data_IF_631209748560
#
_entry.id   IF_631209748560
#
_cell.length_a   1.000
_cell.length_b   1.000
_cell.length_c   1.000
_cell.angle_alpha   90.00
_cell.angle_beta   90.00
_cell.angle_gamma   90.00
#
_symmetry.space_group_name_H-M   'P 1'
#
loop_
_entity.id
_entity.type
_entity.pdbx_description
1 polymer ?
#
# COMPACT_ATOMS: atom_id res chain seq x y z
N UNK A 1 -26.26 -10.81 67.34
CA UNK A 1 -27.34 -10.99 67.39
C UNK A 1 -28.29 -11.82 65.84
N UNK A 2 -28.47 -12.82 66.20
CA UNK A 2 -28.10 -13.98 65.03
C UNK A 2 -30.04 -13.27 64.42
N UNK A 3 -29.49 -13.54 62.84
CA UNK A 3 -30.63 -13.12 62.51
C UNK A 3 -31.66 -14.69 62.55
N UNK A 4 -33.05 -14.81 63.15
CA UNK A 4 -33.85 -15.25 63.04
C UNK A 4 -34.42 -15.46 61.71
N UNK A 5 -34.21 -16.61 61.28
CA UNK A 5 -34.83 -17.17 59.88
C UNK A 5 -36.44 -17.02 60.07
N UNK A 6 -37.20 -16.44 58.90
CA UNK A 6 -38.43 -16.64 58.48
C UNK A 6 -38.80 -18.09 58.80
N UNK A 7 -39.24 -18.89 59.68
CA UNK A 7 -39.72 -20.12 59.18
C UNK A 7 -41.43 -20.39 58.84
N UNK A 8 -41.39 -20.99 57.72
CA UNK A 8 -42.74 -21.46 56.86
C UNK A 8 -43.35 -21.74 58.00
N UNK A 9 -44.81 -20.90 58.33
CA UNK A 9 -45.93 -21.74 59.11
C UNK A 9 -47.28 -22.36 57.61
N UNK A 10 -47.42 -23.16 58.35
CA UNK A 10 -48.07 -24.07 57.59
C UNK A 10 -49.42 -24.26 58.20
N UNK A 11 -50.71 -24.26 57.89
CA UNK A 11 -51.79 -24.65 59.07
C UNK A 11 -52.53 -25.03 58.28
N UNK A 12 -53.12 -26.79 58.69
CA UNK A 12 -54.26 -26.89 57.70
C UNK A 12 -55.68 -27.16 58.49
N UNK A 13 -56.42 -27.20 58.17
CA UNK A 13 -57.59 -26.36 58.61
C UNK A 13 -58.25 -27.78 58.77
N UNK A 14 -58.19 -28.56 58.48
CA UNK A 14 -59.83 -29.81 58.11
C UNK A 14 -59.20 -31.16 57.65
N UNK A 15 -58.32 -31.74 59.16
CA UNK A 15 -57.49 -33.21 58.51
C UNK A 15 -58.45 -34.11 59.47
N UNK A 16 -58.99 -34.67 58.98
CA UNK A 16 -60.34 -36.11 59.34
C UNK A 16 -59.47 -37.52 59.82
N UNK A 17 -57.86 -37.46 59.81
CA UNK A 17 -57.29 -38.60 60.18
C UNK A 17 -57.10 -40.03 59.74
N UNK A 18 -57.56 -39.78 58.33
CA UNK A 18 -57.86 -41.35 57.69
C UNK A 18 -56.58 -41.32 57.12
N UNK A 19 -55.92 -40.70 56.43
CA UNK A 19 -54.60 -40.73 55.94
C UNK A 19 -53.23 -39.91 56.24
N UNK A 20 -52.14 -40.17 56.51
CA UNK A 20 -50.99 -39.03 57.00
C UNK A 20 -50.93 -38.12 55.97
N UNK A 21 -50.68 -36.68 56.47
CA UNK A 21 -50.35 -35.78 55.67
C UNK A 21 -48.78 -35.21 55.40
N UNK A 22 -48.51 -35.50 54.34
CA UNK A 22 -46.66 -35.18 53.62
C UNK A 22 -46.65 -33.88 53.37
N UNK A 23 -46.31 -32.80 54.06
CA UNK A 23 -45.35 -31.43 53.52
C UNK A 23 -44.10 -31.59 53.05
N UNK A 24 -44.07 -31.38 51.84
CA UNK A 24 -42.62 -31.26 51.40
C UNK A 24 -42.30 -29.89 50.87
N UNK A 25 -41.23 -29.66 51.25
CA UNK A 25 -40.63 -28.24 51.32
C UNK A 25 -39.56 -28.53 50.35
N UNK A 26 -39.57 -27.89 49.05
CA UNK A 26 -38.55 -27.63 48.23
C UNK A 26 -38.06 -26.26 48.60
N UNK A 27 -36.51 -26.21 48.43
CA UNK A 27 -35.97 -24.76 48.34
C UNK A 27 -35.44 -24.58 47.54
N UNK A 28 -34.96 -24.34 46.35
CA UNK A 28 -34.36 -24.27 44.84
C UNK A 28 -33.48 -22.85 45.61
N UNK A 29 -32.08 -22.80 45.21
CA UNK A 29 -31.93 -21.83 44.84
C UNK A 29 -31.92 -21.63 42.94
N UNK A 30 -32.04 -20.56 42.72
CA UNK A 30 -32.53 -19.91 41.42
C UNK A 30 -30.56 -20.26 40.68
N UNK A 31 -30.64 -20.37 40.09
CA UNK A 31 -29.19 -20.78 39.02
C UNK A 31 -28.86 -19.48 38.98
N UNK A 32 -27.71 -19.27 39.92
CA UNK A 32 -26.93 -18.08 39.78
C UNK A 32 -27.03 -17.88 37.85
N UNK A 33 -27.03 -16.19 37.87
CA UNK A 33 -26.97 -16.18 35.98
C UNK A 33 -25.49 -16.38 35.69
N UNK A 34 -25.67 -17.00 34.79
CA UNK A 34 -23.90 -17.38 33.90
C UNK A 34 -23.61 -15.91 34.01
N UNK A 35 -21.57 -16.53 34.68
CA UNK A 35 -21.24 -15.45 34.95
C UNK A 35 -21.25 -14.65 33.38
N UNK A 36 -21.75 -12.98 33.61
CA UNK A 36 -21.53 -11.98 32.41
C UNK A 36 -19.96 -12.46 31.67
N UNK A 37 -20.66 -13.09 30.51
CA UNK A 37 -19.61 -13.67 29.32
C UNK A 37 -18.23 -12.54 29.92
N UNK A 38 -17.45 -12.73 29.30
CA UNK A 38 -15.84 -11.98 29.70
C UNK A 38 -16.29 -10.82 28.52
N UNK A 39 -16.34 -9.55 28.97
CA UNK A 39 -16.48 -8.06 28.01
C UNK A 39 -15.02 -8.27 27.33
N UNK A 40 -14.80 -8.63 26.02
CA UNK A 40 -13.93 -9.17 24.99
C UNK A 40 -13.33 -7.25 25.04
N UNK A 41 -12.26 -6.93 24.99
CA UNK A 41 -11.53 -6.01 25.03
C UNK A 41 -11.99 -5.78 23.20
N UNK A 42 -12.20 -4.40 22.95
CA UNK A 42 -12.27 -3.98 21.23
C UNK A 42 -11.04 -4.46 20.43
N UNK A 43 -11.21 -4.49 19.74
CA UNK A 43 -10.30 -4.86 18.61
C UNK A 43 -9.37 -3.86 17.81
N UNK A 44 -8.46 -3.89 17.65
CA UNK A 44 -8.36 -2.36 17.17
C UNK A 44 -8.29 -2.68 15.35
N UNK A 45 -8.91 -1.97 14.80
CA UNK A 45 -9.29 -1.85 13.17
C UNK A 45 -8.37 -1.05 12.97
N UNK A 46 -7.14 -0.94 13.29
CA UNK A 46 -5.86 0.21 12.32
C UNK A 46 -5.71 -0.66 11.73
N UNK A 47 -5.40 0.28 10.37
CA UNK A 47 -4.66 -0.34 8.86
C UNK A 47 -3.98 0.98 8.34
N UNK A 48 -2.62 -0.26 7.47
CA UNK A 48 -2.01 0.52 6.98
C UNK A 48 -2.36 0.08 5.08
N UNK A 49 -2.03 1.32 4.41
CA UNK A 49 -2.44 1.44 2.84
C UNK A 49 -1.79 2.29 1.80
N UNK A 50 -2.14 2.71 0.69
CA UNK A 50 -2.12 3.54 0.09
C UNK A 50 -2.22 5.08 0.83
N UNK A 51 -1.79 5.88 -0.05
CA UNK A 51 -2.23 7.49 0.67
C UNK A 51 -3.49 7.93 0.74
N UNK A 52 -4.43 7.19 0.02
CA UNK A 52 -5.67 7.48 0.32
C UNK A 52 -6.21 7.18 1.27
N UNK A 53 -5.95 5.59 2.05
CA UNK A 53 -6.38 5.15 3.34
C UNK A 53 -7.18 5.75 4.23
N UNK A 54 -6.51 6.98 4.70
CA UNK A 54 -7.36 7.63 5.49
C UNK A 54 -8.41 8.50 5.40
N UNK A 55 -8.46 9.06 3.95
CA UNK A 55 -9.57 9.58 3.26
C UNK A 55 -10.86 8.68 2.98
N UNK A 56 -10.42 7.78 2.52
CA UNK A 56 -11.23 6.63 2.18
C UNK A 56 -11.93 5.83 3.04
N UNK A 57 -11.45 5.81 4.42
CA UNK A 57 -11.97 5.53 5.45
C UNK A 57 -13.00 6.41 6.00
N UNK A 58 -12.59 7.57 6.29
CA UNK A 58 -13.15 8.84 6.78
C UNK A 58 -14.85 9.10 6.05
N UNK A 59 -14.21 8.82 4.65
CA UNK A 59 -16.09 8.97 3.65
C UNK A 59 -17.12 7.74 3.98
N UNK A 60 -16.53 6.87 4.24
CA UNK A 60 -17.92 5.94 4.95
C UNK A 60 -18.21 5.80 6.31
N UNK A 61 -17.56 7.01 7.69
CA UNK A 61 -17.41 6.25 8.72
C UNK A 61 -17.15 7.58 9.52
N UNK A 62 -17.44 9.10 8.67
CA UNK A 62 -16.94 10.45 9.43
C UNK A 62 -18.00 10.59 10.55
N UNK A 63 -19.48 9.78 10.78
CA UNK A 63 -20.47 9.84 11.25
C UNK A 63 -20.36 8.96 12.67
N UNK A 64 -19.47 8.27 12.72
CA UNK A 64 -18.83 7.51 13.77
C UNK A 64 -17.70 7.81 14.47
N UNK A 65 -17.52 9.30 14.26
CA UNK A 65 -15.99 9.34 14.82
C UNK A 65 -16.32 10.89 15.46
N UNK A 66 -15.83 11.38 16.75
CA UNK A 66 -15.85 12.56 17.42
C UNK A 66 -14.41 13.08 16.78
N UNK A 67 -14.72 14.03 15.87
CA UNK A 67 -13.66 14.75 14.57
C UNK A 67 -12.45 15.62 15.98
N UNK A 68 -12.81 15.99 16.84
CA UNK A 68 -11.93 17.07 17.83
C UNK A 68 -11.47 16.03 18.72
N UNK A 69 -11.61 14.74 18.75
CA UNK A 69 -10.92 13.49 19.65
C UNK A 69 -9.94 13.01 18.32
N UNK A 70 -9.95 13.81 17.20
CA UNK A 70 -8.78 12.51 16.02
C UNK A 70 -8.14 13.66 15.43
N UNK A 71 -6.81 13.52 14.98
CA UNK A 71 -6.08 14.27 14.53
C UNK A 71 -5.53 13.50 13.31
N UNK A 72 -5.07 14.52 12.46
CA UNK A 72 -4.40 13.65 10.85
C UNK A 72 -3.03 14.44 11.41
N UNK A 73 -1.74 13.60 11.05
CA UNK A 73 -0.18 13.87 10.75
C UNK A 73 -0.04 13.71 9.48
N UNK A 74 0.57 14.45 8.89
CA UNK A 74 1.13 14.75 7.72
C UNK A 74 3.15 14.93 7.62
N UNK A 75 3.60 13.60 7.05
CA UNK A 75 5.22 13.79 6.75
C UNK A 75 5.19 13.66 5.42
N UNK A 76 5.78 15.02 4.76
CA UNK A 76 5.56 15.09 3.16
C UNK A 76 7.40 14.40 3.15
N UNK A 77 7.92 13.90 3.82
CA UNK A 77 9.35 13.72 3.79
C UNK A 77 9.45 12.36 3.50
N UNK A 78 8.84 12.23 4.29
CA UNK A 78 8.45 10.31 4.29
C UNK A 78 6.73 10.24 3.11
N UNK A 79 6.11 10.96 2.33
CA UNK A 79 5.02 11.08 1.69
C UNK A 79 4.14 9.75 2.77
N UNK A 80 3.88 10.38 3.81
CA UNK A 80 2.71 9.87 4.69
C UNK A 80 1.80 10.60 5.33
N UNK A 81 0.56 9.92 5.19
CA UNK A 81 -0.39 10.51 5.87
C UNK A 81 -1.05 9.56 7.16
N UNK A 82 -1.60 10.42 8.25
CA UNK A 82 -1.36 9.47 9.35
C UNK A 82 -3.09 9.90 10.15
N UNK A 83 -3.64 9.32 9.99
CA UNK A 83 -5.45 9.25 10.72
C UNK A 83 -5.09 8.55 12.20
N UNK A 84 -5.43 9.40 13.17
CA UNK A 84 -5.85 8.57 14.85
C UNK A 84 -7.32 9.25 15.09
N UNK A 85 -7.59 8.56 15.09
CA UNK A 85 -9.00 8.63 16.13
C UNK A 85 -9.55 7.94 17.53
N UNK A 86 -10.23 8.37 17.98
CA UNK A 86 -9.95 8.41 19.33
C UNK A 86 -8.81 8.70 20.64
N UNK A 87 -7.94 9.84 20.08
CA UNK A 87 -6.48 10.22 20.44
C UNK A 87 -6.10 9.55 21.93
N UNK A 88 -7.18 10.10 22.60
CA UNK A 88 -6.85 9.84 24.09
C UNK A 88 -7.92 8.64 24.41
N UNK A 89 -8.26 7.99 23.76
CA UNK A 89 -8.77 6.52 24.33
C UNK A 89 -7.84 5.47 24.09
N UNK A 90 -7.28 4.89 25.18
CA UNK A 90 -6.28 3.91 24.88
C UNK A 90 -6.90 2.11 24.31
N UNK A 91 -8.12 2.35 24.60
CA UNK A 91 -9.19 0.91 24.14
C UNK A 91 -9.40 1.24 22.59
N UNK A 92 -10.20 2.42 22.65
CA UNK A 92 -10.89 2.46 21.45
C UNK A 92 -9.86 3.73 19.82
N UNK A 93 -8.57 3.58 20.82
CA UNK A 93 -8.14 4.25 19.67
C UNK A 93 -7.39 3.44 18.34
N UNK A 94 -7.93 4.42 17.68
CA UNK A 94 -7.14 3.81 15.98
C UNK A 94 -6.48 4.40 15.47
N UNK A 95 -5.44 3.83 14.06
CA UNK A 95 -4.14 4.43 13.29
C UNK A 95 -4.67 4.04 12.15
N UNK A 96 -4.85 4.85 10.95
CA UNK A 96 -4.99 4.89 9.95
C UNK A 96 -3.75 5.21 9.06
N UNK A 97 -2.57 4.94 8.29
CA UNK A 97 -1.83 5.23 7.36
C UNK A 97 -1.74 4.90 6.29
N UNK A 98 -1.45 6.03 5.35
CA UNK A 98 -1.97 5.97 3.76
C UNK A 98 -0.45 6.06 3.62
N UNK A 99 0.26 5.28 2.70
CA UNK A 99 1.33 5.79 1.92
C UNK A 99 1.59 6.01 0.41
N UNK A 100 3.12 6.77 0.18
CA UNK A 100 3.06 6.62 -1.38
C UNK A 100 4.11 5.61 -1.58
N UNK A 101 3.82 4.52 -2.47
CA UNK A 101 4.65 3.34 -2.51
C UNK A 101 4.80 3.07 -4.05
N UNK A 102 5.81 3.13 -4.47
CA UNK A 102 5.80 2.45 -6.33
C UNK A 102 4.96 1.15 -6.13
N UNK A 103 4.25 0.55 -7.40
CA UNK A 103 3.86 -0.25 -7.57
C UNK A 103 4.99 -1.53 -7.75
N UNK A 104 4.30 -2.70 -7.57
CA UNK A 104 5.19 -3.81 -7.55
C UNK A 104 5.86 -4.00 -8.71
N UNK A 105 5.41 -4.19 -9.52
CA UNK A 105 5.31 -4.01 -11.27
C UNK A 105 5.90 -2.83 -11.78
N UNK A 106 6.09 -1.85 -11.27
CA UNK A 106 6.86 -0.57 -11.69
C UNK A 106 8.43 -0.73 -11.04
N UNK A 107 8.51 -1.31 -9.94
CA UNK A 107 9.98 -1.13 -8.98
C UNK A 107 10.43 -2.33 -10.24
N UNK A 108 10.10 -3.65 -10.36
CA UNK A 108 10.47 -4.97 -10.87
C UNK A 108 11.24 -4.48 -12.35
N UNK A 109 10.67 -3.68 -13.16
CA UNK A 109 10.80 -2.94 -14.30
C UNK A 109 12.34 -2.25 -14.43
N UNK A 110 12.77 -1.95 -13.11
CA UNK A 110 14.00 -1.05 -12.82
C UNK A 110 13.70 0.26 -13.66
N UNK A 111 12.94 1.00 -13.92
CA UNK A 111 12.93 1.86 -14.87
C UNK A 111 13.42 3.13 -14.47
N UNK A 112 14.29 4.18 -14.93
CA UNK A 112 14.82 5.29 -14.18
C UNK A 112 15.77 4.67 -13.31
N UNK A 113 16.23 3.75 -13.06
CA UNK A 113 17.20 3.23 -12.53
C UNK A 113 18.52 2.65 -12.74
N UNK A 114 19.66 4.02 -12.23
CA UNK A 114 20.88 3.80 -12.57
C UNK A 114 21.76 2.59 -12.55
N UNK A 115 21.26 1.73 -11.62
CA UNK A 115 22.18 0.80 -10.99
C UNK A 115 21.18 -0.71 -11.53
N UNK A 116 20.02 -0.60 -12.31
CA UNK A 116 19.38 -1.27 -12.61
C UNK A 116 19.65 -1.53 -14.57
N UNK A 117 20.90 -2.73 -14.33
CA UNK A 117 21.28 -3.60 -15.69
C UNK A 117 20.82 -4.76 -16.28
N UNK A 118 19.68 -4.66 -17.34
CA UNK A 118 19.14 -5.48 -18.16
C UNK A 118 20.10 -6.15 -19.24
N UNK A 119 20.61 -7.57 -18.93
CA UNK A 119 21.03 -8.50 -20.01
C UNK A 119 19.75 -8.74 -20.85
N UNK A 120 19.65 -8.52 -22.06
CA UNK A 120 19.09 -8.63 -22.73
C UNK A 120 17.90 -10.07 -23.29
N UNK A 121 18.64 -11.08 -23.10
CA UNK A 121 17.46 -12.44 -23.16
C UNK A 121 17.15 -12.48 -21.27
N UNK A 122 17.53 -11.88 -20.56
CA UNK A 122 16.48 -11.66 -19.17
C UNK A 122 15.51 -10.83 -19.18
N UNK A 123 15.84 -9.76 -19.86
CA UNK A 123 14.67 -8.65 -19.88
C UNK A 123 13.66 -9.36 -20.78
N UNK A 124 13.95 -10.23 -22.19
CA UNK A 124 12.88 -10.74 -23.09
C UNK A 124 12.24 -11.59 -22.32
N UNK A 125 12.96 -12.43 -21.29
CA UNK A 125 12.09 -13.18 -20.85
C UNK A 125 11.45 -12.68 -19.59
N UNK A 126 11.70 -11.87 -18.99
CA UNK A 126 10.91 -10.87 -17.88
C UNK A 126 9.83 -10.01 -18.41
N UNK A 127 9.88 -10.00 -19.73
CA UNK A 127 8.70 -9.01 -20.68
C UNK A 127 7.42 -10.08 -20.81
N UNK A 128 8.45 -11.38 -21.33
CA UNK A 128 7.52 -12.90 -21.52
C UNK A 128 6.37 -13.01 -20.85
N UNK A 129 6.89 -13.03 -19.49
CA UNK A 129 6.17 -13.20 -18.02
C UNK A 129 5.14 -12.67 -17.55
N UNK A 130 5.91 -11.05 -18.09
CA UNK A 130 4.88 -9.84 -17.21
C UNK A 130 3.92 -9.09 -19.13
N UNK A 131 3.75 -10.15 -19.98
CA UNK A 131 2.99 -10.05 -21.36
C UNK A 131 1.33 -9.08 -20.91
N UNK A 132 1.19 -9.88 -19.99
CA UNK A 132 -0.26 -8.80 -19.53
C UNK A 132 -0.20 -7.39 -19.15
N UNK A 133 1.48 -6.26 -19.22
CA UNK A 133 1.38 -4.94 -19.31
C UNK A 133 1.46 -4.25 -20.79
N UNK A 134 1.17 -5.15 -21.46
CA UNK A 134 1.46 -4.32 -22.71
C UNK A 134 -0.45 -4.65 -23.53
N UNK A 135 -0.61 -3.62 -24.06
CA UNK A 135 -1.79 -3.26 -24.41
C UNK A 135 -2.17 -4.33 -25.72
N UNK A 136 -1.19 -4.78 -26.26
CA UNK A 136 -1.50 -5.72 -27.48
C UNK A 136 -0.41 -6.60 -27.18
N UNK A 137 -0.56 -8.39 -27.21
CA UNK A 137 -0.07 -9.37 -26.59
C UNK A 137 1.08 -9.48 -27.63
N UNK A 138 0.77 -9.23 -28.92
CA UNK A 138 1.76 -9.21 -30.55
C UNK A 138 2.97 -8.68 -30.05
N UNK A 139 3.05 -7.31 -29.61
CA UNK A 139 4.42 -6.29 -29.91
C UNK A 139 4.92 -6.80 -28.44
N UNK A 140 4.41 -7.26 -27.22
CA UNK A 140 5.31 -7.86 -26.33
C UNK A 140 6.31 -9.05 -26.87
N UNK A 141 5.28 -9.92 -27.90
CA UNK A 141 5.99 -11.07 -28.29
C UNK A 141 7.11 -11.08 -29.97
N UNK A 142 7.18 -9.83 -30.77
CA UNK A 142 7.75 -9.06 -31.08
C UNK A 142 9.06 -8.80 -30.62
N UNK A 143 9.35 -7.96 -29.20
CA UNK A 143 9.75 -7.08 -28.60
C UNK A 143 10.94 -8.52 -27.94
N UNK A 144 10.03 -9.65 -27.26
CA UNK A 144 10.78 -10.30 -26.86
C UNK A 144 11.23 -11.36 -28.05
N UNK A 145 11.60 -11.40 -28.95
CA UNK A 145 11.94 -12.10 -30.26
C UNK A 145 13.07 -11.29 -30.52
N UNK A 146 13.14 -9.94 -30.73
CA UNK A 146 14.60 -9.02 -31.05
C UNK A 146 15.03 -9.10 -29.97
N UNK A 147 14.53 -9.12 -28.56
CA UNK A 147 15.61 -9.38 -27.66
C UNK A 147 16.54 -10.18 -27.36
N UNK A 148 15.81 -11.98 -27.37
CA UNK A 148 16.77 -12.59 -27.60
C UNK A 148 17.57 -13.11 -28.88
N UNK A 149 17.22 -12.44 -29.99
CA UNK A 149 18.13 -12.50 -30.81
C UNK A 149 18.68 -10.80 -30.75
N UNK A 150 19.17 -10.35 -29.97
CA UNK A 150 19.84 -8.96 -29.88
C UNK A 150 21.08 -8.76 -30.13
N UNK A 151 21.42 -8.07 -31.41
CA UNK A 151 22.57 -7.97 -31.40
C UNK A 151 23.12 -6.54 -31.67
N UNK A 152 24.30 -5.81 -31.17
CA UNK A 152 24.22 -4.62 -30.92
C UNK A 152 25.74 -4.78 -31.79
N UNK A 153 26.21 -3.83 -32.59
CA UNK A 153 27.43 -2.76 -32.55
C UNK A 153 28.14 -2.06 -32.08
N UNK A 154 29.01 -2.40 -31.13
CA UNK A 154 29.64 -1.42 -30.93
C UNK A 154 30.76 -0.51 -31.81
N UNK A 155 30.58 0.73 -32.48
CA UNK A 155 31.69 1.31 -33.40
C UNK A 155 32.60 2.04 -31.77
N UNK A 156 33.85 1.97 -31.58
CA UNK A 156 34.44 2.52 -30.25
C UNK A 156 35.08 3.53 -31.17
N UNK A 157 34.61 4.72 -31.58
CA UNK A 157 35.97 5.78 -32.36
C UNK A 157 36.34 6.46 -31.15
N UNK A 158 37.89 6.40 -31.32
CA UNK A 158 38.67 7.31 -30.53
C UNK A 158 39.42 8.18 -31.17
N UNK A 159 38.22 9.45 -31.33
CA UNK A 159 39.13 10.92 -31.86
C UNK A 159 40.22 11.50 -31.14
N UNK A 160 41.40 11.61 -31.41
CA UNK A 160 42.38 12.14 -30.88
C UNK A 160 42.51 13.70 -31.64
N UNK A 161 41.31 14.56 -31.12
CA UNK A 161 42.05 16.08 -31.39
C UNK A 161 43.45 16.70 -31.29
N UNK A 162 44.24 16.96 -32.01
CA UNK A 162 45.36 17.76 -31.40
C UNK A 162 45.53 19.19 -31.95
N UNK A 163 44.92 19.89 -30.66
CA UNK A 163 45.05 21.39 -31.09
C UNK A 163 46.22 21.92 -31.43
N UNK A 164 47.32 23.08 -32.04
CA UNK A 164 47.96 23.88 -32.42
C UNK A 164 48.34 23.95 -31.03
N UNK A 165 47.80 24.56 -29.97
CA UNK A 165 47.77 25.23 -28.49
C UNK A 165 48.47 23.92 -27.70
N UNK A 166 48.23 22.59 -27.60
CA UNK A 166 48.77 21.86 -26.61
C UNK A 166 47.79 21.31 -26.21
N UNK A 167 46.47 21.57 -26.61
CA UNK A 167 45.45 21.24 -25.42
C UNK A 167 44.92 19.79 -26.42
N UNK A 168 45.04 18.75 -25.60
CA UNK A 168 44.57 17.15 -26.25
C UNK A 168 43.30 16.97 -25.30
N UNK A 169 42.08 16.30 -26.38
CA UNK A 169 40.69 16.30 -26.07
C UNK A 169 40.53 14.94 -26.51
N UNK A 170 40.66 13.97 -25.99
CA UNK A 170 40.27 12.67 -26.02
C UNK A 170 38.78 12.50 -25.91
N UNK A 171 38.04 12.67 -27.72
CA UNK A 171 37.18 12.53 -27.71
C UNK A 171 36.60 10.46 -27.89
N UNK A 172 35.81 10.23 -26.90
CA UNK A 172 35.40 8.85 -26.97
C UNK A 172 34.09 8.69 -27.09
N UNK A 173 33.81 8.06 -28.59
CA UNK A 173 32.30 7.95 -29.05
C UNK A 173 31.96 6.72 -28.80
N UNK A 174 31.35 5.88 -28.19
CA UNK A 174 31.11 4.53 -28.63
C UNK A 174 29.55 4.41 -28.86
N UNK A 175 29.01 4.62 -29.99
CA UNK A 175 27.83 4.81 -30.58
C UNK A 175 27.07 2.86 -30.85
N UNK A 176 26.10 2.56 -30.02
CA UNK A 176 25.84 1.00 -30.22
C UNK A 176 24.78 0.85 -31.16
N UNK A 177 24.90 0.50 -32.39
CA UNK A 177 23.35 0.86 -33.05
C UNK A 177 23.17 -0.80 -32.44
N UNK A 178 21.91 -0.78 -32.70
CA UNK A 178 21.34 -2.40 -31.99
C UNK A 178 20.17 -2.67 -32.89
N UNK A 179 19.78 -3.55 -33.02
CA UNK A 179 18.17 -3.85 -33.59
C UNK A 179 16.65 -3.86 -32.38
N UNK A 180 16.99 -2.59 -31.67
CA UNK A 180 16.13 -2.62 -30.68
C UNK A 180 15.37 -1.57 -31.19
N UNK A 181 13.53 -1.71 -31.33
CA UNK A 181 13.17 -0.40 -31.69
C UNK A 181 13.38 0.86 -30.36
N UNK A 182 13.10 1.77 -31.07
CA UNK A 182 13.46 3.31 -30.56
C UNK A 182 13.01 3.17 -28.91
N UNK A 183 11.37 2.74 -28.92
CA UNK A 183 10.83 2.53 -27.78
C UNK A 183 9.63 1.25 -27.80
N UNK A 184 9.23 1.31 -26.15
CA UNK A 184 7.98 0.27 -26.58
C UNK A 184 6.76 1.25 -25.32
N UNK A 185 5.73 0.75 -25.01
CA UNK A 185 4.83 1.15 -24.27
C UNK A 185 4.48 0.05 -23.69
N UNK A 186 3.76 0.33 -22.15
CA UNK A 186 3.97 -0.54 -21.23
C UNK A 186 2.43 0.38 -20.30
N UNK A 187 1.67 -0.58 -20.12
CA UNK A 187 0.13 0.30 -19.02
C UNK A 187 0.28 -0.55 -17.99
N UNK A 188 0.80 0.67 -17.51
CA UNK A 188 1.64 -0.26 -15.71
C UNK A 188 1.18 1.16 -14.74
N UNK A 189 0.52 0.95 -13.47
CA UNK A 189 0.60 2.08 -12.76
C UNK A 189 1.59 2.39 -11.90
N UNK A 190 2.17 3.58 -11.67
CA UNK A 190 3.40 3.61 -11.31
C UNK A 190 3.49 3.86 -9.54
N UNK A 191 2.67 4.36 -8.95
CA UNK A 191 1.91 3.80 -8.02
C UNK A 191 1.28 3.18 -7.10
N UNK A 192 1.30 2.70 -5.86
CA UNK A 192 0.15 1.54 -4.86
C UNK A 192 -0.92 2.17 -5.42
N UNK A 193 -2.12 1.23 -5.65
CA UNK A 193 -3.51 1.87 -5.70
C UNK A 193 -4.27 3.26 -6.69
N UNK A 194 -3.23 3.46 -7.38
CA UNK A 194 -3.38 4.27 -8.97
C UNK A 194 -3.53 3.61 -10.07
N UNK A 195 -4.42 4.45 -11.04
CA UNK A 195 -4.66 3.95 -12.37
C UNK A 195 -3.73 3.14 -13.09
N UNK A 196 -3.76 2.12 -14.21
CA UNK A 196 -2.75 2.33 -15.01
C UNK A 196 -2.54 2.83 -16.02
N UNK A 197 -1.60 3.36 -16.52
CA UNK A 197 -1.12 4.53 -17.42
C UNK A 197 0.10 4.13 -18.38
N UNK A 198 -0.37 4.34 -19.63
CA UNK A 198 0.30 3.95 -20.74
C UNK A 198 1.75 5.05 -20.42
N UNK A 199 2.80 4.59 -20.52
CA UNK A 199 4.42 4.94 -20.46
C UNK A 199 4.78 4.36 -21.19
N UNK A 200 5.69 5.04 -22.29
CA UNK A 200 6.92 5.13 -23.30
C UNK A 200 7.87 4.12 -21.91
N UNK A 201 8.53 3.37 -22.42
CA UNK A 201 9.95 3.48 -22.33
C UNK A 201 11.12 3.02 -23.28
N UNK A 202 12.26 3.80 -23.10
CA UNK A 202 13.15 3.92 -23.94
C UNK A 202 14.64 2.80 -23.35
N UNK A 203 15.18 2.52 -24.26
CA UNK A 203 16.45 1.30 -23.79
C UNK A 203 17.80 2.51 -23.73
N UNK A 204 18.60 2.77 -22.84
CA UNK A 204 19.73 2.72 -22.99
C UNK A 204 20.83 2.30 -22.91
N UNK A 205 21.87 1.78 -23.32
CA UNK A 205 23.07 1.19 -23.88
C UNK A 205 24.06 1.71 -22.97
N UNK A 206 24.74 0.17 -21.80
CA UNK A 206 25.51 1.09 -21.75
C UNK A 206 26.73 -1.08 -21.51
N UNK A 207 28.23 -0.61 -22.00
CA UNK A 207 28.99 -1.45 -21.81
C UNK A 207 29.61 -2.04 -20.64
N UNK A 208 29.77 -3.26 -19.90
CA UNK A 208 29.91 -3.25 -18.03
C UNK A 208 30.47 -4.80 -18.78
N UNK A 209 32.17 -4.89 -18.61
CA UNK A 209 32.65 -6.20 -18.81
C UNK A 209 32.58 -6.94 -19.62
N UNK A 210 32.48 -6.07 -20.74
CA UNK A 210 32.62 -6.40 -22.45
C UNK A 210 30.89 -7.24 -23.00
N UNK A 211 29.66 -7.15 -21.88
CA UNK A 211 28.50 -7.53 -22.36
C UNK A 211 28.03 -6.20 -22.26
N UNK A 212 27.15 -6.03 -23.27
CA UNK A 212 25.71 -5.22 -23.45
C UNK A 212 24.94 -5.18 -22.73
N UNK A 213 24.75 -3.97 -21.66
CA UNK A 213 23.49 -3.84 -20.81
C UNK A 213 22.22 -2.96 -21.35
N UNK A 214 21.02 -3.37 -21.17
CA UNK A 214 20.07 -2.28 -21.38
C UNK A 214 19.56 -1.80 -19.91
N UNK A 215 19.79 -0.27 -20.01
CA UNK A 215 19.21 0.50 -19.30
C UNK A 215 17.44 0.82 -19.61
N UNK A 216 16.52 0.50 -18.59
CA UNK A 216 15.11 1.43 -19.17
C UNK A 216 14.85 2.50 -18.85
N UNK A 217 14.68 3.81 -19.37
CA UNK A 217 14.45 4.90 -19.29
C UNK A 217 12.84 4.95 -19.56
N UNK A 218 12.66 6.20 -18.90
CA UNK A 218 11.06 6.95 -19.38
C UNK A 218 11.07 8.11 -18.71
N UNK A 219 11.46 9.41 -19.40
CA UNK A 219 11.39 10.71 -19.02
C UNK A 219 9.73 11.26 -18.68
N UNK A 220 8.93 10.25 -19.51
CA UNK A 220 7.44 11.00 -18.64
C UNK A 220 7.15 10.46 -17.81
N UNK A 221 7.38 8.93 -17.54
CA UNK A 221 6.92 8.40 -16.15
C UNK A 221 8.01 8.80 -14.84
N UNK A 222 9.08 9.38 -14.64
CA UNK A 222 9.84 10.52 -14.43
C UNK A 222 9.19 11.75 -13.85
N UNK A 223 8.41 12.45 -15.00
CA UNK A 223 7.64 13.38 -14.67
C UNK A 223 6.57 13.20 -13.61
N UNK A 224 5.65 12.41 -14.30
CA UNK A 224 4.39 11.49 -13.86
C UNK A 224 4.68 11.74 -12.40
N UNK A 225 5.57 11.16 -12.26
CA UNK A 225 6.27 10.78 -10.47
C UNK A 225 6.19 11.38 -9.62
N UNK A 226 7.31 12.91 -10.34
CA UNK A 226 7.32 14.06 -9.52
C UNK A 226 6.32 14.84 -9.69
N UNK A 227 5.72 15.06 -10.63
CA UNK A 227 4.03 15.60 -10.00
C UNK A 227 3.17 15.12 -9.33
N UNK A 228 3.11 13.75 -9.56
CA UNK A 228 2.19 12.99 -8.30
C UNK A 228 2.82 12.87 -6.59
N UNK A 229 4.06 12.80 -6.23
CA UNK A 229 4.54 13.61 -5.32
C UNK A 229 4.11 14.76 -4.71
N UNK A 230 4.53 15.67 -5.78
CA UNK A 230 4.09 17.14 -5.52
C UNK A 230 2.65 17.45 -4.94
N UNK A 231 1.63 16.52 -5.27
CA UNK A 231 -0.32 17.23 -5.45
C UNK A 231 -0.90 15.71 -4.69
N UNK A 232 -0.26 14.48 -4.58
CA UNK A 232 -1.22 13.56 -4.27
C UNK A 232 -1.37 13.90 -2.38
N UNK A 233 -0.72 14.31 -1.77
CA UNK A 233 -0.83 14.46 -0.38
C UNK A 233 -1.91 15.97 -0.12
N UNK A 234 -1.84 17.17 -0.93
CA UNK A 234 -2.56 17.80 -0.83
C UNK A 234 -3.88 17.62 -1.30
N UNK A 235 -4.19 16.63 -2.45
CA UNK A 235 -5.64 16.30 -2.95
C UNK A 235 -6.09 15.67 -1.74
N UNK A 236 -5.16 14.73 -0.95
CA UNK A 236 -5.74 14.09 0.02
C UNK A 236 -6.56 14.65 1.17
N UNK A 237 -5.92 15.91 1.77
CA UNK A 237 -5.67 16.64 2.84
C UNK A 237 -7.08 17.59 2.36
N UNK A 238 -7.21 17.94 1.09
CA UNK A 238 -8.57 18.74 0.51
C UNK A 238 -9.80 17.71 0.50
N UNK A 239 -9.84 16.65 0.30
CA UNK A 239 -10.81 15.77 0.53
C UNK A 239 -10.73 15.78 1.94
N UNK A 240 -10.06 15.43 2.37
CA UNK A 240 -10.53 15.10 4.15
C UNK A 240 -10.99 16.66 4.54
N UNK A 241 -10.71 17.92 4.35
CA UNK A 241 -11.34 19.54 4.77
C UNK A 241 -12.50 19.28 4.44
N UNK A 242 -12.81 18.69 2.90
CA UNK A 242 -14.36 19.14 2.94
C UNK A 242 -15.46 18.11 3.58
N UNK A 243 -14.68 16.90 3.96
CA UNK A 243 -16.03 15.92 4.91
C UNK A 243 -15.21 16.18 6.26
N UNK A 244 -14.43 16.19 7.07
CA UNK A 244 -13.93 16.39 8.51
C UNK A 244 -12.81 17.51 8.96
N UNK A 245 -14.15 19.10 8.84
CA UNK A 245 -13.40 20.12 8.80
C UNK A 245 -12.67 20.87 10.31
N UNK A 246 -12.94 19.79 10.98
CA UNK A 246 -12.88 19.96 12.68
C UNK A 246 -11.91 19.04 13.07
N UNK A 247 -11.00 18.15 12.29
CA UNK A 247 -10.49 17.15 12.54
C UNK A 247 -8.99 17.96 12.72
N UNK A 248 -8.04 18.35 13.70
CA UNK A 248 -6.64 18.67 13.26
C UNK A 248 -5.69 18.30 12.88
N UNK A 249 -5.42 18.97 11.50
CA UNK A 249 -4.04 18.50 10.22
C UNK A 249 -2.41 19.62 11.20
N UNK A 250 -1.98 18.18 10.85
CA UNK A 250 -0.72 18.32 11.82
C UNK A 250 0.73 18.11 10.86
N UNK A 251 1.34 19.22 10.02
CA UNK A 251 2.72 18.76 9.59
C UNK A 251 3.38 18.72 10.40
N UNK A 252 4.65 17.36 10.56
CA UNK A 252 5.28 16.69 11.17
C UNK A 252 6.97 16.30 10.42
#
# INVERSE_FOLDING_TARGET
MENQEKGLTVNIGEYKGEKPIEVVYRIGNAPKALDELPIKQPESISVSGVIRTPLDWLEKRIDTIDQKRANIKVNREKMSITLTVNEDDYYTKNTFVGTVELSEVFSKFGINDGECGWIPAKLGQFLRLNRGVFMQKEDCMKLVSVLKNFTANAKTEIQKQRDPSGSMAEVYRSQVESNLPKSFTINIAIFKGTAKTPIEVEFDHYLSNGDVLLQLVSPGANELAEDYRDKCIDEVLDGIRAIAPDIAILEI
#
